data_IF_785934365813
#
_entry.id   IF_785934365813
#
_cell.length_a   1.000
_cell.length_b   1.000
_cell.length_c   1.000
_cell.angle_alpha   90.00
_cell.angle_beta   90.00
_cell.angle_gamma   90.00
#
_symmetry.space_group_name_H-M   'P 1'
#
loop_
_entity.id
_entity.type
_entity.pdbx_description
1 polymer ?
#
# COMPACT_ATOMS: atom_id res chain seq x y z
N UNK A 1 6.35 -14.58 8.64
CA UNK A 1 7.48 -13.02 8.87
C UNK A 1 6.84 -11.89 9.16
N UNK A 2 6.69 -11.04 10.40
CA UNK A 2 6.42 -9.90 10.91
C UNK A 2 6.75 -9.31 10.49
N UNK A 3 6.57 -8.77 9.80
CA UNK A 3 6.60 -7.16 8.65
C UNK A 3 6.17 -6.24 9.42
N UNK A 4 6.88 -5.42 10.03
CA UNK A 4 7.32 -4.20 10.85
C UNK A 4 7.53 -3.30 9.80
N UNK A 5 5.84 -2.44 8.76
CA UNK A 5 6.27 -1.76 7.98
C UNK A 5 6.52 -0.43 8.51
N UNK A 6 8.02 0.32 8.31
CA UNK A 6 8.81 1.39 9.02
C UNK A 6 7.56 2.60 7.75
N UNK A 7 7.64 3.74 8.66
CA UNK A 7 7.15 4.83 7.92
C UNK A 7 8.14 5.32 6.33
N UNK A 8 9.00 4.41 6.51
CA UNK A 8 10.02 4.53 4.81
C UNK A 8 9.42 4.06 3.84
N UNK A 9 9.65 2.33 4.47
CA UNK A 9 8.67 1.95 3.78
C UNK A 9 7.19 2.15 2.94
N UNK A 10 6.32 2.70 3.77
CA UNK A 10 4.69 2.86 3.32
C UNK A 10 5.24 4.19 2.46
N UNK A 11 5.95 4.80 2.77
CA UNK A 11 5.55 5.89 1.64
C UNK A 11 6.32 5.89 -0.01
N UNK A 12 7.04 4.94 0.30
CA UNK A 12 7.67 4.45 -0.95
C UNK A 12 6.34 3.28 -1.46
N UNK A 13 5.98 2.53 -0.72
CA UNK A 13 4.76 2.14 -1.16
C UNK A 13 3.41 3.21 -1.47
N UNK A 14 3.44 3.79 -1.21
CA UNK A 14 1.98 5.06 -1.30
C UNK A 14 2.43 5.56 -2.71
N UNK A 15 3.94 5.67 -2.83
CA UNK A 15 4.30 6.32 -4.29
C UNK A 15 4.30 5.23 -5.15
N UNK A 16 4.76 4.08 -5.64
CA UNK A 16 4.22 2.97 -6.17
C UNK A 16 2.81 2.99 -6.45
N UNK A 17 2.13 2.86 -5.57
CA UNK A 17 0.69 2.22 -5.54
C UNK A 17 -0.22 3.46 -6.31
N UNK A 18 0.28 5.02 -5.82
CA UNK A 18 0.00 6.33 -6.36
C UNK A 18 0.24 5.95 -8.20
N UNK A 19 1.35 5.41 -9.06
CA UNK A 19 1.58 5.47 -9.82
C UNK A 19 1.19 4.26 -10.67
N UNK A 20 0.49 2.95 -10.02
CA UNK A 20 0.07 2.23 -10.57
C UNK A 20 -1.02 2.17 -10.52
N UNK A 21 -1.72 2.90 -9.77
CA UNK A 21 -3.41 2.96 -9.31
C UNK A 21 -3.66 4.74 -9.05
N UNK A 22 -3.62 5.32 -10.21
CA UNK A 22 -4.46 6.17 -9.80
C UNK A 22 -5.38 6.80 -9.50
N UNK A 23 -6.46 5.34 -9.25
CA UNK A 23 -7.67 5.81 -8.85
C UNK A 23 -7.75 5.77 -7.28
N UNK A 24 -6.60 5.86 -7.04
CA UNK A 24 -6.37 5.41 -5.59
C UNK A 24 -6.07 7.04 -5.00
N UNK A 25 -7.00 8.02 -3.79
CA UNK A 25 -6.87 8.97 -3.57
C UNK A 25 -5.68 9.27 -2.66
N UNK A 26 -5.23 10.35 -2.40
CA UNK A 26 -4.48 10.96 -1.16
C UNK A 26 -4.67 10.38 0.27
N UNK A 27 -5.96 10.45 0.18
CA UNK A 27 -7.00 10.02 1.23
C UNK A 27 -6.79 8.84 1.52
N UNK A 28 -7.45 7.57 0.86
CA UNK A 28 -6.89 5.93 0.58
C UNK A 28 -5.40 5.82 1.13
N UNK A 29 -4.44 6.57 0.62
CA UNK A 29 -3.27 6.15 0.77
C UNK A 29 -2.83 7.02 2.35
N UNK A 30 -3.95 7.63 2.83
CA UNK A 30 -3.29 8.46 4.09
C UNK A 30 -3.17 7.62 5.22
N UNK A 31 -1.69 7.46 5.77
CA UNK A 31 -1.68 6.85 7.31
C UNK A 31 -2.27 7.60 8.46
N UNK A 32 -3.48 7.44 8.66
CA UNK A 32 -4.11 6.59 10.07
C UNK A 32 -3.47 6.24 11.15
N UNK A 33 -2.38 7.13 11.86
CA UNK A 33 -2.18 6.36 13.47
C UNK A 33 -2.61 4.86 13.78
N UNK A 34 -1.32 3.93 13.28
CA UNK A 34 -1.31 2.91 14.15
C UNK A 34 -1.61 1.29 13.24
N UNK A 35 -2.15 1.84 11.77
CA UNK A 35 -2.94 0.45 11.52
C UNK A 35 -2.59 0.38 10.19
N UNK A 36 -0.93 -0.38 9.81
CA UNK A 36 -0.84 -0.04 8.47
C UNK A 36 -1.72 -1.40 7.84
N UNK A 37 -2.32 -2.22 8.45
CA UNK A 37 -2.70 -3.55 8.07
C UNK A 37 -4.14 -3.20 7.59
N UNK A 38 -4.96 -2.00 8.30
CA UNK A 38 -6.08 -1.54 7.67
C UNK A 38 -6.60 -0.87 6.41
N UNK A 39 -5.16 -0.20 6.26
CA UNK A 39 -5.21 0.73 4.99
C UNK A 39 -4.75 -0.50 4.05
N UNK A 40 -3.69 -1.30 4.04
CA UNK A 40 -3.24 -2.38 3.32
C UNK A 40 -4.67 -2.87 2.53
N UNK A 41 -5.13 -3.56 3.62
CA UNK A 41 -6.55 -3.96 3.48
C UNK A 41 -7.95 -3.25 2.43
N UNK A 42 -7.87 -1.85 3.12
CA UNK A 42 -8.90 -0.93 2.08
C UNK A 42 -8.00 -0.99 0.56
N UNK A 43 -6.96 -0.70 0.39
CA UNK A 43 -6.04 -0.82 -0.35
C UNK A 43 -6.65 -1.77 -1.49
N UNK A 44 -6.13 -2.87 -0.71
CA UNK A 44 -6.76 -4.43 -1.81
C UNK A 44 -7.44 -4.21 -2.07
N UNK A 45 -9.34 -4.07 -1.12
CA UNK A 45 -10.60 -3.77 -1.63
C UNK A 45 -10.75 -3.17 -3.10
N UNK A 46 -10.04 -1.90 -2.50
CA UNK A 46 -10.37 -0.65 -3.56
C UNK A 46 -9.55 -0.83 -5.07
N UNK A 47 -8.14 -1.95 -5.17
CA UNK A 47 -7.64 -2.18 -6.26
C UNK A 47 -8.07 -3.22 -6.59
N UNK A 48 -8.77 -4.37 -6.05
CA UNK A 48 -9.37 -5.33 -6.18
C UNK A 48 -8.28 -6.83 -6.05
N UNK A 49 -7.35 -6.27 -5.51
CA UNK A 49 -6.03 -6.96 -5.92
C UNK A 49 -5.69 -8.04 -4.46
N UNK A 50 -5.16 -8.91 -4.24
CA UNK A 50 -4.53 -9.95 -3.13
C UNK A 50 -3.67 -8.97 -2.18
N UNK A 51 -3.24 -8.62 -0.89
CA UNK A 51 -1.94 -7.79 -0.37
C UNK A 51 -0.75 -8.31 -0.80
N UNK A 52 -0.83 -9.93 -1.17
CA UNK A 52 0.60 -10.28 -1.81
C UNK A 52 1.03 -9.85 -3.37
N UNK A 53 -0.54 -9.59 -4.03
CA UNK A 53 0.03 -9.17 -5.71
C UNK A 53 -0.20 -7.69 -5.51
N UNK A 54 -0.35 -7.14 -4.21
CA UNK A 54 -0.09 -5.38 -4.17
C UNK A 54 1.42 -5.24 -4.15
N UNK A 55 2.36 -6.28 -3.05
CA UNK A 55 3.27 -6.54 -2.54
C UNK A 55 4.28 -6.93 -3.79
N UNK A 56 3.47 -7.96 -4.03
CA UNK A 56 4.59 -8.16 -5.74
C UNK A 56 4.95 -7.05 -6.91
N UNK A 57 3.53 -6.40 -7.15
CA UNK A 57 3.96 -4.98 -8.08
C UNK A 57 4.37 -4.48 -7.40
N UNK A 58 4.85 -4.07 -6.12
CA UNK A 58 5.68 -2.79 -5.39
C UNK A 58 7.13 -3.62 -5.24
N UNK A 59 7.08 -4.82 -5.26
CA UNK A 59 8.54 -5.07 -5.53
C UNK A 59 9.15 -5.65 -7.39
N UNK A 60 8.28 -5.36 -8.07
CA UNK A 60 8.70 -5.54 -8.90
C UNK A 60 9.09 -4.32 -9.83
N UNK A 61 8.87 -3.11 -9.05
CA UNK A 61 9.19 -1.83 -9.60
C UNK A 61 10.86 -1.24 -8.92
N UNK A 62 10.96 -2.20 -8.12
CA UNK A 62 12.74 -1.76 -8.13
C UNK A 62 13.86 -2.66 -8.47
#
# INVERSE_FOLDING_TARGET
>A
MNQKFTIVEWNHLKFALKQNFPQLTKADLEWRDGNTKDILWLISLKVGKSRKELMAIIEQEN
#
